data_IF_287159131278
#
_entry.id   IF_287159131278
#
_cell.length_a   1.000
_cell.length_b   1.000
_cell.length_c   1.000
_cell.angle_alpha   90.00
_cell.angle_beta   90.00
_cell.angle_gamma   90.00
#
_symmetry.space_group_name_H-M   'P 1'
#
loop_
_entity.id
_entity.type
_entity.pdbx_description
1 polymer ?
#
# COMPACT_ATOMS: atom_id res chain seq x y z
N UNK A 1 33.88 43.77 54.57
CA UNK A 1 34.35 44.87 53.79
C UNK A 1 33.05 44.98 52.32
N UNK A 2 31.88 45.08 52.59
CA UNK A 2 31.27 46.04 52.08
C UNK A 2 30.95 47.05 51.12
N UNK A 3 29.63 46.70 49.94
CA UNK A 3 28.88 47.05 50.12
C UNK A 3 27.61 46.95 48.98
N UNK A 4 26.54 46.80 49.76
CA UNK A 4 25.00 46.04 48.92
C UNK A 4 24.85 47.47 47.85
N UNK A 5 24.20 48.02 47.43
CA UNK A 5 22.48 48.70 47.89
C UNK A 5 20.82 47.28 47.75
N UNK A 6 19.93 47.09 48.27
CA UNK A 6 18.82 47.44 48.44
C UNK A 6 17.84 47.93 47.13
N UNK A 7 17.02 46.76 46.60
CA UNK A 7 15.64 46.64 47.25
C UNK A 7 14.32 48.16 46.87
N UNK A 8 13.99 47.84 45.84
CA UNK A 8 12.52 48.61 46.19
C UNK A 8 11.20 47.80 45.45
N UNK A 9 10.39 47.39 45.86
CA UNK A 9 9.22 46.77 45.23
C UNK A 9 7.87 47.36 45.75
N UNK A 10 7.11 47.19 44.50
CA UNK A 10 5.79 47.93 44.75
C UNK A 10 4.66 46.70 44.91
N UNK A 11 3.50 46.38 45.86
CA UNK A 11 2.82 45.71 45.83
C UNK A 11 1.32 46.60 45.00
N UNK A 12 0.30 45.20 45.12
CA UNK A 12 -0.72 45.71 43.64
C UNK A 12 -1.58 47.21 44.33
N UNK A 13 -2.18 47.49 43.09
CA UNK A 13 -3.40 48.45 43.02
C UNK A 13 -5.11 47.36 42.64
N UNK A 14 -5.46 47.67 43.86
CA UNK A 14 -6.88 47.14 43.67
C UNK A 14 -7.69 48.26 42.89
N UNK A 15 -9.17 47.99 42.16
CA UNK A 15 -9.66 48.85 41.85
C UNK A 15 -10.49 48.39 40.61
N UNK A 16 -12.06 47.84 40.91
CA UNK A 16 -12.96 47.32 40.14
C UNK A 16 -13.55 48.24 39.33
N UNK A 17 -15.09 47.34 38.78
CA UNK A 17 -16.42 47.75 38.33
C UNK A 17 -16.24 48.02 37.35
N UNK A 18 -17.15 47.20 35.92
CA UNK A 18 -18.35 47.51 35.97
C UNK A 18 -18.78 46.16 34.94
N UNK A 19 -20.08 45.88 35.50
CA UNK A 19 -20.88 44.61 34.58
C UNK A 19 -21.56 44.67 33.08
N UNK A 20 -20.71 43.85 32.22
CA UNK A 20 -21.70 43.54 31.36
C UNK A 20 -22.87 42.36 31.20
N UNK A 21 -24.26 42.77 30.92
CA UNK A 21 -24.95 41.67 31.17
C UNK A 21 -25.36 40.26 30.77
N UNK A 22 -25.46 39.17 30.65
CA UNK A 22 -25.67 38.06 30.04
C UNK A 22 -27.18 38.21 30.10
N UNK A 23 -27.88 38.61 28.76
CA UNK A 23 -29.06 38.12 28.73
C UNK A 23 -29.74 36.98 28.48
N UNK A 24 -30.88 36.47 29.03
CA UNK A 24 -31.28 35.31 29.06
C UNK A 24 -32.10 34.71 27.58
N UNK A 25 -31.36 33.53 26.99
CA UNK A 25 -32.58 32.99 26.48
C UNK A 25 -33.70 32.07 26.66
N UNK A 26 -34.91 31.84 26.40
CA UNK A 26 -35.90 31.25 26.95
C UNK A 26 -35.46 29.60 27.16
N UNK A 27 -36.11 28.98 27.97
CA UNK A 27 -35.98 28.12 28.00
C UNK A 27 -37.39 27.01 27.51
N UNK A 28 -36.77 26.03 26.33
CA UNK A 28 -37.97 25.26 25.78
C UNK A 28 -37.36 23.73 26.33
N UNK A 29 -38.29 23.26 27.08
CA UNK A 29 -38.20 21.86 27.70
C UNK A 29 -38.42 20.73 26.27
N UNK A 30 -37.49 19.90 26.63
CA UNK A 30 -37.58 18.51 25.38
C UNK A 30 -37.45 17.36 26.28
N UNK A 31 -38.70 17.22 26.94
CA UNK A 31 -39.56 15.55 26.78
C UNK A 31 -39.19 15.09 25.36
N UNK A 32 -38.19 14.80 25.36
CA UNK A 32 -37.63 14.26 23.85
C UNK A 32 -36.90 12.79 24.06
N UNK A 33 -37.91 11.63 24.20
CA UNK A 33 -37.57 10.21 24.31
C UNK A 33 -36.42 9.99 23.10
N UNK A 34 -34.86 10.07 23.81
CA UNK A 34 -33.78 9.56 22.94
C UNK A 34 -33.46 8.11 23.57
N UNK A 35 -33.63 7.28 23.23
CA UNK A 35 -33.73 6.06 23.61
C UNK A 35 -32.21 6.18 22.21
N UNK A 36 -31.10 6.37 22.90
CA UNK A 36 -29.49 5.96 22.54
C UNK A 36 -29.77 4.81 22.25
N UNK A 37 -30.05 4.34 20.94
CA UNK A 37 -29.84 3.08 20.45
C UNK A 37 -28.41 2.54 20.96
N UNK A 38 -28.18 1.82 21.24
CA UNK A 38 -27.29 0.23 21.42
C UNK A 38 -26.54 0.00 20.33
N UNK A 39 -25.52 1.40 19.61
CA UNK A 39 -24.48 0.84 18.50
C UNK A 39 -23.58 0.16 19.09
N UNK A 40 -23.85 -0.97 19.90
CA UNK A 40 -23.16 -2.10 20.65
C UNK A 40 -22.20 -2.25 18.85
N UNK A 41 -20.87 -1.96 18.20
CA UNK A 41 -20.62 -2.25 17.80
C UNK A 41 -20.18 -3.15 17.79
N UNK A 42 -20.44 -4.76 16.33
CA UNK A 42 -20.32 -6.02 15.81
C UNK A 42 -18.69 -5.88 16.36
N UNK A 43 -19.21 -6.79 17.69
CA UNK A 43 -17.70 -7.74 18.08
C UNK A 43 -16.81 -8.55 17.03
N UNK A 44 -16.27 -7.79 16.10
CA UNK A 44 -15.91 -9.01 15.02
C UNK A 44 -14.98 -10.21 16.04
N UNK A 45 -15.35 -11.18 15.68
CA UNK A 45 -14.49 -12.77 16.86
C UNK A 45 -13.38 -12.25 16.14
N UNK A 46 -11.81 -11.69 17.25
CA UNK A 46 -11.00 -11.90 17.46
C UNK A 46 -10.49 -13.80 16.92
N UNK A 47 -10.75 -13.81 15.51
CA UNK A 47 -10.09 -15.25 15.53
C UNK A 47 -8.71 -15.47 15.72
N UNK A 48 -8.92 -16.41 16.37
CA UNK A 48 -7.28 -16.52 17.14
C UNK A 48 -6.73 -17.58 16.11
N UNK A 49 -5.80 -16.71 15.31
CA UNK A 49 -5.38 -17.63 14.43
C UNK A 49 -4.52 -18.76 14.99
N UNK A 50 -4.97 -19.88 14.42
CA UNK A 50 -4.47 -21.32 14.86
C UNK A 50 -2.69 -21.16 15.08
N UNK A 51 -2.13 -21.95 15.68
CA UNK A 51 -0.54 -22.24 15.58
C UNK A 51 -0.64 -21.94 13.89
N UNK A 52 -0.22 -20.76 13.32
CA UNK A 52 0.10 -20.37 12.10
C UNK A 52 1.03 -21.61 11.75
N UNK A 53 0.99 -22.20 10.49
CA UNK A 53 2.43 -22.45 9.58
C UNK A 53 3.46 -21.88 9.53
N UNK A 54 4.29 -20.97 9.85
CA UNK A 54 4.73 -19.23 9.34
C UNK A 54 5.47 -19.96 8.47
N UNK A 55 5.66 -20.68 8.04
CA UNK A 55 6.60 -21.40 6.95
C UNK A 55 5.85 -21.63 5.90
N UNK A 56 5.15 -22.02 5.93
CA UNK A 56 4.00 -21.68 4.31
C UNK A 56 4.44 -20.40 3.51
N UNK A 57 5.23 -20.88 2.45
CA UNK A 57 5.47 -20.01 1.29
C UNK A 57 4.28 -20.00 0.53
N UNK A 58 3.67 -19.06 0.13
CA UNK A 58 2.47 -18.93 -0.79
C UNK A 58 2.56 -17.94 -1.96
N UNK A 59 4.36 -17.85 -2.33
CA UNK A 59 4.58 -17.42 -3.59
C UNK A 59 4.21 -15.99 -3.61
N UNK A 60 3.48 -15.05 -2.42
CA UNK A 60 2.90 -13.61 -2.97
C UNK A 60 4.61 -12.84 -2.69
N UNK A 61 6.00 -13.30 -2.30
CA UNK A 61 7.00 -12.01 -2.47
C UNK A 61 8.13 -13.62 -2.81
N UNK A 62 8.42 -12.39 -4.03
CA UNK A 62 9.36 -13.13 -4.86
C UNK A 62 11.22 -12.20 -4.75
N UNK A 63 11.53 -13.29 -4.81
CA UNK A 63 13.16 -12.89 -5.18
C UNK A 63 13.76 -12.47 -6.83
N UNK A 64 13.98 -11.28 -7.13
CA UNK A 64 14.64 -10.96 -8.19
C UNK A 64 15.86 -10.39 -8.58
N UNK A 65 16.79 -10.95 -9.16
CA UNK A 65 17.89 -10.17 -9.26
C UNK A 65 17.81 -9.55 -10.34
N UNK A 66 18.49 -8.53 -10.55
CA UNK A 66 19.08 -7.12 -11.25
C UNK A 66 19.98 -6.93 -11.69
N UNK A 67 20.54 -7.07 -12.40
CA UNK A 67 21.95 -5.95 -12.81
C UNK A 67 23.21 -5.81 -11.46
N UNK A 68 23.13 -7.02 -10.87
CA UNK A 68 24.39 -7.01 -9.99
C UNK A 68 23.56 -6.53 -8.47
N UNK A 69 21.90 -6.42 -7.83
CA UNK A 69 21.58 -6.55 -7.04
C UNK A 69 20.00 -7.68 -6.79
N UNK A 70 20.08 -7.81 -5.60
CA UNK A 70 18.65 -8.91 -5.32
C UNK A 70 17.63 -8.21 -4.67
N UNK A 71 16.37 -7.80 -5.03
CA UNK A 71 15.25 -7.10 -4.06
C UNK A 71 13.91 -8.27 -3.86
N UNK A 72 13.67 -8.27 -3.07
CA UNK A 72 12.38 -8.54 -3.33
C UNK A 72 10.95 -7.64 -3.42
N UNK A 73 10.09 -8.48 -4.19
CA UNK A 73 8.65 -7.64 -4.77
C UNK A 73 7.59 -8.12 -4.01
N UNK A 74 6.43 -7.91 -4.23
CA UNK A 74 5.34 -8.13 -3.96
C UNK A 74 4.47 -8.81 -4.98
N UNK A 75 3.72 -10.08 -5.81
CA UNK A 75 2.75 -9.95 -6.75
C UNK A 75 1.77 -9.30 -6.54
N UNK A 76 1.14 -8.28 -5.27
CA UNK A 76 0.50 -7.20 -5.53
C UNK A 76 1.12 -5.61 -6.06
N UNK A 77 2.56 -6.14 -5.74
CA UNK A 77 2.88 -4.46 -5.77
C UNK A 77 4.33 -4.90 -6.90
N UNK A 78 4.62 -5.09 -8.04
CA UNK A 78 5.54 -5.77 -8.53
C UNK A 78 6.74 -4.74 -8.83
N UNK A 79 5.91 -3.21 -8.78
CA UNK A 79 6.69 -2.02 -9.26
C UNK A 79 7.56 -1.62 -7.47
N UNK A 80 6.79 -1.84 -6.56
CA UNK A 80 7.45 -1.98 -5.30
C UNK A 80 8.87 -2.70 -5.08
N UNK A 81 10.01 -2.32 -5.23
CA UNK A 81 11.50 -2.29 -4.95
C UNK A 81 11.16 -2.65 -3.16
N UNK A 82 11.72 -4.10 -2.60
CA UNK A 82 12.48 -4.11 -1.23
C UNK A 82 14.23 -4.07 -1.38
N UNK A 83 15.06 -3.30 -0.90
CA UNK A 83 16.22 -3.74 -1.37
C UNK A 83 17.03 -3.66 0.46
N UNK A 84 17.64 -5.10 0.63
CA UNK A 84 18.07 -4.91 2.28
C UNK A 84 19.83 -5.20 1.70
N UNK A 85 20.17 -3.86 2.44
CA UNK A 85 21.57 -3.51 2.33
C UNK A 85 22.27 -3.79 4.02
N UNK A 86 22.82 -4.61 4.36
CA UNK A 86 22.94 -4.50 5.74
C UNK A 86 24.40 -2.93 6.00
N UNK A 87 23.88 -2.52 7.36
CA UNK A 87 24.85 -1.69 8.06
C UNK A 87 24.42 -0.38 6.75
N UNK A 88 23.84 -0.21 6.01
CA UNK A 88 23.49 0.95 5.06
C UNK A 88 22.82 2.28 5.76
N UNK A 89 23.65 3.24 5.38
CA UNK A 89 23.28 4.41 6.38
C UNK A 89 23.56 5.62 5.27
N UNK A 90 22.45 6.24 4.56
CA UNK A 90 22.21 7.36 3.76
C UNK A 90 22.14 8.60 4.26
N UNK A 91 22.95 9.59 3.52
CA UNK A 91 23.07 11.08 4.10
C UNK A 91 22.45 12.06 3.25
N UNK A 92 22.43 13.47 3.38
CA UNK A 92 21.95 14.33 2.92
C UNK A 92 22.63 14.27 1.64
N UNK A 93 23.87 14.18 1.36
CA UNK A 93 24.99 14.53 0.68
C UNK A 93 25.14 13.25 -0.44
N UNK A 94 24.80 11.98 -0.12
CA UNK A 94 25.01 10.72 -0.98
C UNK A 94 23.50 10.38 -1.32
N UNK A 95 22.53 10.87 -0.60
CA UNK A 95 21.05 10.71 -1.33
C UNK A 95 21.26 10.87 -2.57
N UNK A 96 21.56 12.01 -3.46
CA UNK A 96 21.70 12.28 -4.73
C UNK A 96 22.28 11.39 -5.72
N UNK A 97 22.40 9.56 -5.66
CA UNK A 97 22.87 8.63 -6.16
C UNK A 97 21.70 8.03 -6.17
N UNK A 98 20.43 8.07 -5.24
CA UNK A 98 19.35 6.99 -5.46
C UNK A 98 18.88 8.01 -6.34
N UNK A 99 17.97 7.14 -7.09
CA UNK A 99 16.54 7.82 -7.94
C UNK A 99 15.33 8.17 -6.92
N UNK A 100 14.96 8.60 -8.38
CA UNK A 100 13.34 9.49 -7.16
C UNK A 100 12.91 7.83 -6.81
N UNK A 101 11.64 8.38 -6.28
CA UNK A 101 10.75 7.14 -5.41
C UNK A 101 11.29 6.49 -4.70
N UNK A 102 12.32 6.92 -3.72
CA UNK A 102 13.24 6.39 -2.81
C UNK A 102 12.38 6.29 -1.19
N UNK A 103 12.28 5.49 -1.32
CA UNK A 103 12.14 5.48 0.75
C UNK A 103 12.89 4.46 1.73
N UNK A 104 13.61 5.18 2.28
CA UNK A 104 14.65 4.78 3.51
C UNK A 104 13.60 4.42 4.91
N UNK A 105 14.12 3.30 5.10
CA UNK A 105 13.45 2.09 6.53
C UNK A 105 14.68 2.20 7.83
N UNK A 106 14.04 3.02 8.86
CA UNK A 106 14.44 2.58 10.21
C UNK A 106 16.08 2.36 9.92
N UNK A 107 16.54 3.71 10.35
CA UNK A 107 17.98 4.40 10.22
C UNK A 107 18.77 3.78 8.88
N UNK A 108 18.30 3.69 8.11
CA UNK A 108 18.49 3.22 6.47
C UNK A 108 19.15 5.06 6.15
N UNK A 109 18.47 5.77 5.97
CA UNK A 109 18.51 7.43 5.71
C UNK A 109 18.82 7.99 7.70
N UNK A 110 19.97 8.70 7.62
CA UNK A 110 20.31 9.80 8.93
C UNK A 110 19.32 10.61 9.11
N UNK A 111 18.47 10.15 9.76
CA UNK A 111 17.15 11.02 10.29
C UNK A 111 15.99 11.26 9.15
N UNK A 112 15.25 11.93 9.92
CA UNK A 112 13.50 11.82 9.21
C UNK A 112 13.90 12.81 8.13
N UNK A 113 13.11 12.64 6.86
CA UNK A 113 13.56 13.01 5.57
C UNK A 113 11.80 13.03 4.86
N UNK A 114 11.94 14.33 4.10
CA UNK A 114 10.33 14.30 3.57
C UNK A 114 10.81 15.22 2.19
N UNK A 115 10.82 14.90 1.41
CA UNK A 115 11.26 15.51 -0.14
C UNK A 115 10.37 14.99 -1.02
N UNK A 116 8.90 15.87 -1.36
CA UNK A 116 7.75 15.71 -2.49
C UNK A 116 8.62 15.95 -3.59
N UNK A 117 9.71 16.81 -3.92
CA UNK A 117 10.06 17.05 -5.86
C UNK A 117 10.88 15.64 -5.71
N UNK A 118 11.97 15.28 -5.16
CA UNK A 118 12.50 14.44 -5.52
C UNK A 118 11.81 12.60 -5.04
N UNK A 119 10.93 12.85 -4.22
CA UNK A 119 9.83 11.32 -4.51
C UNK A 119 11.07 10.95 -3.27
N UNK A 120 11.50 11.41 -2.12
CA UNK A 120 12.48 10.69 -1.55
C UNK A 120 11.99 11.37 0.31
N UNK A 121 11.85 9.70 0.91
CA UNK A 121 11.63 9.70 2.35
C UNK A 121 12.06 9.00 3.16
N UNK A 122 12.31 9.55 4.30
CA UNK A 122 12.85 8.79 5.08
C UNK A 122 12.12 8.32 6.45
N UNK A 123 11.23 7.00 6.84
CA UNK A 123 11.05 7.14 8.23
C UNK A 123 11.75 7.18 9.24
N UNK A 124 12.67 6.89 9.33
CA UNK A 124 13.54 6.92 10.78
C UNK A 124 12.65 7.66 11.81
N UNK A 125 12.93 6.99 13.03
CA UNK A 125 12.56 7.52 14.53
C UNK A 125 13.81 7.26 15.55
N UNK A 126 14.99 6.93 15.29
CA UNK A 126 16.18 6.71 15.77
C UNK A 126 17.13 8.11 15.60
N UNK A 127 17.63 9.03 14.24
CA UNK A 127 18.60 9.91 14.62
C UNK A 127 18.07 10.95 14.45
N UNK A 128 18.40 11.88 14.51
CA UNK A 128 17.73 13.24 15.00
C UNK A 128 16.08 13.26 15.24
N UNK A 129 15.78 12.55 15.84
CA UNK A 129 14.25 12.41 16.05
C UNK A 129 14.49 11.97 17.93
N UNK A 130 13.15 12.64 18.29
CA UNK A 130 13.02 12.69 19.91
C UNK A 130 11.83 11.07 19.85
N UNK A 131 12.89 10.33 20.02
CA UNK A 131 12.21 8.55 19.81
C UNK A 131 10.67 9.03 21.44
N UNK A 132 10.87 9.46 22.13
CA UNK A 132 9.51 9.49 23.45
C UNK A 132 8.77 10.07 22.42
N UNK A 133 8.54 10.33 21.08
CA UNK A 133 7.05 11.04 20.70
C UNK A 133 7.10 11.18 19.04
N UNK A 134 8.11 10.44 18.69
CA UNK A 134 8.26 10.04 17.39
C UNK A 134 7.56 8.87 16.89
N UNK A 135 6.80 8.40 15.79
CA UNK A 135 6.15 7.68 15.83
C UNK A 135 7.70 6.31 15.34
N UNK A 136 6.74 5.06 15.27
CA UNK A 136 7.90 3.78 15.23
C UNK A 136 8.12 4.15 13.36
N UNK A 137 8.71 3.57 12.79
CA UNK A 137 8.86 3.15 11.22
C UNK A 137 7.58 2.47 10.74
N UNK A 138 7.05 1.44 10.92
CA UNK A 138 5.61 0.93 10.65
C UNK A 138 4.42 2.04 10.54
N UNK A 139 4.62 2.60 11.86
CA UNK A 139 3.37 3.59 12.14
C UNK A 139 3.66 4.73 10.83
N UNK A 140 4.47 5.39 10.99
CA UNK A 140 5.31 6.23 10.04
C UNK A 140 4.69 5.96 8.40
N UNK A 141 5.01 4.62 7.81
CA UNK A 141 4.55 4.03 7.11
C UNK A 141 3.03 3.97 7.00
N UNK A 142 2.52 3.40 7.70
CA UNK A 142 0.84 3.61 8.04
C UNK A 142 -0.38 5.03 7.74
N UNK A 143 0.92 5.67 8.19
CA UNK A 143 0.67 7.03 7.85
C UNK A 143 0.67 7.76 6.59
N UNK A 144 1.82 7.29 5.70
CA UNK A 144 2.22 7.38 4.38
C UNK A 144 0.91 6.67 3.52
N UNK A 145 0.67 5.37 3.24
CA UNK A 145 0.02 5.01 3.09
C UNK A 145 -1.66 5.39 2.96
N UNK A 146 -2.08 5.99 4.15
CA UNK A 146 -3.38 6.70 4.45
C UNK A 146 -3.56 7.79 3.67
N UNK A 147 -2.49 8.40 3.92
CA UNK A 147 -2.62 9.91 3.29
C UNK A 147 -2.08 10.22 1.10
N UNK A 148 -2.36 8.57 1.36
CA UNK A 148 -1.92 8.64 -0.43
C UNK A 148 -1.22 8.48 -0.93
N UNK A 149 0.14 8.30 -0.12
CA UNK A 149 1.45 8.30 -1.13
C UNK A 149 1.10 7.10 -2.25
N UNK A 150 1.29 7.93 -3.57
CA UNK A 150 1.47 7.15 -5.31
C UNK A 150 1.65 6.17 -5.35
N UNK A 151 1.61 5.20 -4.25
CA UNK A 151 2.79 3.79 -4.48
C UNK A 151 2.21 3.33 -5.81
N UNK A 152 1.23 3.64 -6.61
CA UNK A 152 0.96 2.90 -7.71
C UNK A 152 1.48 3.65 -9.01
N UNK A 153 2.49 4.71 -9.02
CA UNK A 153 2.73 5.55 -9.89
C UNK A 153 4.61 5.02 -9.98
N UNK A 154 5.33 4.64 -11.22
CA UNK A 154 6.54 4.35 -11.46
C UNK A 154 6.91 3.19 -10.27
N UNK A 155 8.10 3.36 -10.28
CA UNK A 155 8.98 2.31 -9.81
C UNK A 155 9.57 2.83 -8.44
N UNK A 156 9.27 2.19 -7.25
CA UNK A 156 9.15 2.73 -6.08
C UNK A 156 10.83 1.32 -5.37
N UNK A 157 11.74 2.14 -5.41
CA UNK A 157 12.74 1.53 -3.35
C UNK A 157 12.64 1.73 -2.28
N UNK A 158 12.20 0.46 -1.73
CA UNK A 158 12.44 0.89 0.04
C UNK A 158 13.73 0.35 0.42
N UNK A 159 14.38 0.81 1.14
CA UNK A 159 15.66 0.33 1.85
C UNK A 159 15.44 0.08 3.20
N UNK A 160 16.05 -0.66 3.50
CA UNK A 160 16.20 -1.16 4.69
C UNK A 160 17.65 -1.58 5.34
N UNK A 161 18.22 -1.59 6.39
CA UNK A 161 19.63 -1.34 6.33
C UNK A 161 19.62 -2.86 8.03
N UNK A 162 18.56 -3.07 8.95
CA UNK A 162 18.46 -3.91 9.33
C UNK A 162 17.07 -4.21 9.63
N UNK A 163 16.78 -5.71 9.11
CA UNK A 163 15.26 -6.36 8.90
C UNK A 163 14.77 -6.47 10.25
N UNK A 164 14.41 -5.69 11.34
CA UNK A 164 13.72 -5.87 12.44
C UNK A 164 11.93 -6.06 12.17
N UNK A 165 11.61 -6.24 13.27
CA UNK A 165 10.01 -6.41 12.64
C UNK A 165 9.09 -4.73 12.63
N UNK A 166 10.00 -3.61 13.29
CA UNK A 166 9.06 -2.73 13.12
C UNK A 166 9.63 -2.35 11.35
N UNK A 167 10.68 -2.45 10.79
CA UNK A 167 11.26 -2.12 9.41
C UNK A 167 10.44 -3.35 8.54
N UNK A 168 10.43 -4.13 8.75
CA UNK A 168 9.77 -5.06 7.81
C UNK A 168 8.00 -5.02 8.06
N UNK A 169 7.62 -5.08 9.13
CA UNK A 169 5.81 -4.29 8.96
C UNK A 169 5.88 -3.15 8.22
N UNK A 170 6.89 -2.23 8.47
CA UNK A 170 6.68 -1.04 7.26
C UNK A 170 6.92 -1.29 5.89
N UNK A 171 7.67 -1.91 5.45
CA UNK A 171 8.23 -3.09 4.10
C UNK A 171 6.18 -3.67 3.72
N UNK A 172 6.04 -4.16 4.62
CA UNK A 172 4.77 -5.35 4.23
C UNK A 172 3.75 -4.35 4.29
N UNK A 173 3.70 -3.04 4.65
CA UNK A 173 2.55 -1.89 4.92
C UNK A 173 2.31 -1.52 3.15
N UNK A 174 4.13 -0.91 3.19
CA UNK A 174 4.04 -0.18 1.57
C UNK A 174 3.94 -1.31 0.24
N UNK A 175 4.25 -2.80 0.59
CA UNK A 175 4.18 -3.44 -0.43
C UNK A 175 2.89 -3.98 -0.63
N UNK A 176 1.69 -3.54 0.09
CA UNK A 176 0.34 -4.26 0.26
C UNK A 176 -0.74 -3.02 0.32
N UNK A 177 0.03 -1.90 0.12
CA UNK A 177 -0.87 -0.57 0.02
C UNK A 177 -2.10 -0.60 -1.27
N UNK A 178 -2.03 -1.42 -2.30
CA UNK A 178 -2.93 -1.19 -3.16
C UNK A 178 -4.36 -2.14 -2.05
N UNK A 179 -3.92 -3.27 -1.84
CA UNK A 179 -5.04 -3.54 -0.66
C UNK A 179 -5.36 -3.52 0.33
N UNK A 180 -4.35 -2.34 1.56
CA UNK A 180 -4.67 -1.72 2.42
C UNK A 180 -5.77 0.02 2.43
N UNK A 181 -4.97 0.19 1.04
CA UNK A 181 -6.00 1.34 0.52
C UNK A 181 -7.45 1.44 0.12
N UNK A 182 -7.63 0.15 -0.14
CA UNK A 182 -9.28 -0.28 -1.06
C UNK A 182 -10.17 0.50 -0.26
N UNK A 183 -11.40 0.21 -0.75
CA UNK A 183 -13.01 1.41 0.00
C UNK A 183 -13.02 0.73 1.66
N UNK A 184 -12.67 2.06 2.39
CA UNK A 184 -13.57 1.73 3.65
C UNK A 184 -11.81 1.41 4.48
N UNK A 185 -10.79 0.91 3.81
CA UNK A 185 -9.52 0.55 4.49
C UNK A 185 -9.71 -0.32 5.60
N UNK A 186 -10.46 -1.15 4.86
CA UNK A 186 -10.46 -2.26 6.42
C UNK A 186 -10.01 -3.28 6.60
N UNK A 187 -8.98 -3.34 6.15
CA UNK A 187 -7.79 -4.50 5.99
C UNK A 187 -6.69 -3.57 6.73
N UNK A 188 -6.60 -2.32 6.46
CA UNK A 188 -5.46 -1.88 7.52
C UNK A 188 -6.27 -1.26 8.26
N UNK A 189 -7.68 -1.69 9.29
CA UNK A 189 -7.80 -0.90 10.36
C UNK A 189 -8.17 -2.20 11.05
N UNK A 190 -7.71 -3.05 10.70
CA UNK A 190 -7.82 -4.60 11.21
C UNK A 190 -6.27 -4.79 12.06
N UNK A 191 -5.36 -4.21 10.66
CA UNK A 191 -4.11 -4.35 10.76
C UNK A 191 -3.51 -3.22 11.22
N UNK A 192 -3.97 -2.49 12.18
CA UNK A 192 -3.76 -0.94 12.74
C UNK A 192 -3.45 -1.40 14.00
N UNK A 193 -4.46 -2.06 14.64
CA UNK A 193 -3.98 -3.16 16.01
C UNK A 193 -2.33 -3.48 16.38
N UNK A 194 -2.32 -4.32 15.61
CA UNK A 194 -0.59 -4.83 15.44
C UNK A 194 0.35 -3.77 15.17
N UNK A 195 0.44 -3.15 14.12
CA UNK A 195 0.93 -1.84 13.72
C UNK A 195 0.77 -0.98 15.30
N UNK A 196 0.31 -0.44 15.77
CA UNK A 196 0.06 0.47 17.06
C UNK A 196 0.71 -0.13 17.91
N UNK A 197 0.53 -1.79 18.51
CA UNK A 197 1.53 -2.10 19.42
C UNK A 197 2.90 -2.31 19.21
N UNK A 198 3.54 -2.94 17.93
CA UNK A 198 4.29 -3.17 17.82
C UNK A 198 5.25 -1.66 17.14
N UNK A 199 4.43 -0.37 17.27
CA UNK A 199 5.54 0.72 17.17
C UNK A 199 5.74 1.16 18.09
N UNK A 200 4.43 0.84 19.04
CA UNK A 200 4.23 1.57 20.64
C UNK A 200 5.76 0.70 21.23
N UNK A 201 6.00 -0.84 20.88
CA UNK A 201 7.39 -1.57 21.95
C UNK A 201 8.38 -1.25 21.39
N UNK A 202 8.78 -0.55 20.23
CA UNK A 202 9.54 -0.36 19.55
C UNK A 202 9.89 0.94 19.83
N UNK A 203 9.09 2.25 20.05
CA UNK A 203 9.49 3.58 20.61
C UNK A 203 9.84 3.56 22.03
N UNK A 204 8.61 2.62 22.79
CA UNK A 204 9.00 2.94 24.05
C UNK A 204 9.06 1.54 25.34
N UNK A 205 9.40 0.14 24.37
CA UNK A 205 9.48 -0.71 25.05
C UNK A 205 8.71 -1.22 25.30
N UNK A 206 8.48 -2.57 25.58
CA UNK A 206 7.49 -3.76 26.38
C UNK A 206 6.16 -3.19 27.51
N UNK A 207 6.53 -2.62 28.33
CA UNK A 207 6.44 -1.99 29.58
C UNK A 207 5.10 -0.95 29.27
N UNK A 208 5.40 -0.04 28.24
CA UNK A 208 4.28 1.18 28.23
C UNK A 208 3.65 0.71 27.12
N UNK A 209 3.86 -0.46 25.97
CA UNK A 209 3.04 -0.52 25.30
C UNK A 209 1.61 -1.13 25.71
N UNK A 210 1.24 -1.74 26.73
CA UNK A 210 -0.21 -2.14 27.03
C UNK A 210 -0.89 -1.25 27.13
N UNK A 211 0.25 -0.15 28.32
CA UNK A 211 -1.06 1.22 28.78
C UNK A 211 -0.98 2.41 27.51
N UNK A 212 0.19 2.58 26.55
CA UNK A 212 -0.52 3.66 25.68
C UNK A 212 -1.02 3.02 24.77
N UNK A 213 -1.47 1.79 24.25
CA UNK A 213 -2.30 1.69 22.90
C UNK A 213 -3.58 1.26 23.27
N UNK A 214 -3.72 1.46 24.46
CA UNK A 214 -5.40 1.64 24.90
C UNK A 214 -6.14 0.77 24.45
N UNK A 215 -5.90 -0.40 24.55
CA UNK A 215 -6.64 -1.65 23.47
C UNK A 215 -7.26 -2.55 25.08
N UNK A 216 -8.70 -2.69 24.78
CA UNK A 216 -9.04 -4.11 25.61
C UNK A 216 -8.10 -5.10 25.67
N UNK A 217 -7.81 -5.73 27.33
CA UNK A 217 -6.50 -6.36 27.46
C UNK A 217 -6.95 -7.70 26.63
N UNK A 218 -7.96 -8.30 26.58
CA UNK A 218 -8.07 -9.27 25.16
C UNK A 218 -7.52 -9.32 23.96
N UNK A 219 -7.82 -7.73 23.73
CA UNK A 219 -7.46 -7.36 22.34
C UNK A 219 -5.55 -7.32 21.91
N UNK A 220 -5.32 -6.83 23.17
CA UNK A 220 -3.90 -6.39 23.51
C UNK A 220 -3.16 -8.00 23.30
N UNK A 221 -3.63 -9.03 24.38
CA UNK A 221 -2.86 -9.84 24.45
C UNK A 221 -2.92 -10.98 23.22
N UNK A 222 -4.26 -10.89 22.86
CA UNK A 222 -4.09 -11.85 21.56
C UNK A 222 -2.94 -11.23 20.11
N UNK A 223 -2.57 -9.91 20.18
CA UNK A 223 -2.13 -9.16 19.45
C UNK A 223 -0.78 -9.08 19.40
N UNK A 224 -0.84 -8.95 21.01
CA UNK A 224 0.90 -9.73 21.43
C UNK A 224 1.46 -10.54 21.15
N UNK A 225 0.44 -12.15 21.58
CA UNK A 225 0.96 -13.05 21.05
C UNK A 225 1.26 -13.44 19.40
N UNK A 226 0.14 -12.67 18.91
CA UNK A 226 1.12 -12.85 17.46
C UNK A 226 2.41 -12.20 17.35
N UNK A 227 2.80 -10.87 17.27
CA UNK A 227 3.98 -10.33 17.76
C UNK A 227 5.42 -11.25 18.46
N UNK A 228 4.46 -11.60 19.36
CA UNK A 228 5.94 -12.77 20.01
C UNK A 228 6.56 -14.19 19.01
N UNK A 229 5.00 -14.34 18.14
CA UNK A 229 5.73 -15.24 17.43
C UNK A 229 6.19 -15.01 16.18
N UNK A 230 6.15 -13.57 15.75
CA UNK A 230 7.51 -12.99 14.44
C UNK A 230 8.47 -13.24 15.04
N UNK A 231 8.44 -12.20 16.41
CA UNK A 231 10.03 -11.82 17.27
C UNK A 231 11.06 -13.23 17.60
N UNK A 232 9.51 -14.17 17.87
CA UNK A 232 10.88 -15.34 18.93
C UNK A 232 11.13 -16.45 16.61
N UNK A 233 11.16 -15.83 15.84
CA UNK A 233 11.58 -16.05 15.26
C UNK A 233 13.06 -15.16 14.38
N UNK A 234 12.61 -13.61 14.73
CA UNK A 234 13.59 -13.34 14.76
C UNK A 234 15.21 -13.37 15.85
N UNK A 235 14.50 -13.64 16.83
CA UNK A 235 15.55 -14.36 18.32
C UNK A 235 16.12 -15.68 17.60
N UNK A 236 15.35 -16.60 17.26
CA UNK A 236 15.82 -18.30 16.85
C UNK A 236 17.54 -17.72 15.93
N UNK A 237 17.23 -17.02 15.07
CA UNK A 237 18.02 -16.39 13.82
C UNK A 237 19.08 -15.88 14.91
N UNK A 238 19.37 -14.33 15.48
CA UNK A 238 19.90 -14.24 16.72
C UNK A 238 20.49 -14.54 16.92
N UNK A 239 19.93 -15.36 18.17
CA UNK A 239 20.88 -16.24 18.75
C UNK A 239 21.58 -17.23 18.93
N UNK A 240 21.76 -18.29 17.50
CA UNK A 240 22.83 -18.58 17.44
C UNK A 240 23.80 -18.11 16.43
N UNK A 241 23.91 -16.62 16.46
CA UNK A 241 25.26 -15.89 16.25
C UNK A 241 25.39 -15.79 14.78
N UNK A 242 24.53 -16.31 13.68
CA UNK A 242 24.34 -15.77 12.54
C UNK A 242 23.69 -15.14 11.54
N UNK A 243 23.53 -13.77 12.61
CA UNK A 243 22.64 -12.59 12.32
C UNK A 243 23.68 -11.72 11.23
N UNK A 244 25.46 -11.68 11.27
CA UNK A 244 26.15 -11.02 10.59
C UNK A 244 26.55 -11.67 9.03
N UNK A 245 26.06 -12.67 8.95
CA UNK A 245 26.38 -14.17 7.89
C UNK A 245 25.08 -14.22 7.19
N UNK A 246 24.19 -14.08 7.35
CA UNK A 246 22.64 -14.67 6.89
C UNK A 246 22.26 -13.67 5.41
N UNK A 247 21.93 -14.65 4.50
CA UNK A 247 20.98 -13.89 3.40
C UNK A 247 20.40 -12.94 4.37
N UNK A 248 20.07 -11.48 3.99
CA UNK A 248 18.90 -10.49 4.95
C UNK A 248 17.62 -10.44 3.96
N UNK A 249 17.93 -11.39 2.49
CA UNK A 249 17.34 -10.50 1.61
C UNK A 249 16.08 -12.00 1.54
N UNK A 250 16.72 -12.93 1.81
CA UNK A 250 15.83 -14.30 1.84
C UNK A 250 15.33 -14.35 3.06
N UNK A 251 15.68 -13.61 4.35
CA UNK A 251 15.11 -13.68 5.26
C UNK A 251 13.88 -12.60 5.58
N UNK A 252 13.89 -11.57 4.99
CA UNK A 252 13.14 -10.25 4.67
C UNK A 252 12.15 -11.54 4.20
N UNK A 253 12.04 -12.07 2.78
CA UNK A 253 11.06 -12.40 2.15
C UNK A 253 10.39 -13.42 3.15
N UNK A 254 11.16 -14.23 3.73
CA UNK A 254 10.19 -15.29 4.56
C UNK A 254 9.49 -14.62 5.43
N UNK A 255 10.15 -13.42 5.90
CA UNK A 255 9.53 -12.92 7.07
C UNK A 255 8.07 -12.14 6.74
N UNK A 256 8.26 -11.74 5.44
CA UNK A 256 7.26 -10.87 4.81
C UNK A 256 5.78 -11.99 4.67
N UNK A 257 6.09 -13.37 3.93
CA UNK A 257 5.40 -14.37 4.09
C UNK A 257 4.62 -14.70 5.28
N UNK A 258 5.67 -14.97 6.93
CA UNK A 258 5.15 -14.65 8.22
C UNK A 258 4.02 -13.91 8.67
N UNK A 259 4.13 -12.33 8.29
CA UNK A 259 3.26 -11.38 8.65
C UNK A 259 2.01 -11.32 7.76
N UNK A 260 2.21 -12.30 6.32
CA UNK A 260 0.84 -12.58 5.57
C UNK A 260 -0.02 -13.32 6.67
N UNK A 261 0.87 -14.64 6.87
CA UNK A 261 -0.51 -15.35 7.96
C UNK A 261 -0.90 -14.60 9.29
N UNK A 262 -0.42 -13.65 9.71
CA UNK A 262 -0.63 -13.42 11.04
C UNK A 262 -1.81 -12.02 10.60
N UNK A 263 -1.25 -11.49 9.69
CA UNK A 263 -2.10 -9.90 9.20
C UNK A 263 -3.43 -9.94 8.63
N UNK A 264 -3.73 -11.04 7.66
CA UNK A 264 -4.33 -11.18 6.81
C UNK A 264 -5.72 -12.29 7.54
N UNK A 265 -6.88 -11.64 7.27
CA UNK A 265 -7.94 -12.69 7.55
C UNK A 265 -8.04 -13.97 7.24
N UNK A 266 -8.39 -15.54 7.61
CA UNK A 266 -8.04 -16.44 7.05
C UNK A 266 -9.05 -16.45 6.18
N UNK A 267 -8.33 -17.28 4.76
CA UNK A 267 -9.04 -17.10 3.66
C UNK A 267 -9.05 -16.07 2.52
N UNK A 268 -8.98 -15.23 2.85
CA UNK A 268 -8.21 -13.78 2.61
C UNK A 268 -7.34 -13.99 1.10
N UNK A 269 -6.14 -14.34 1.75
CA UNK A 269 -4.86 -14.94 0.61
C UNK A 269 -5.62 -15.68 -0.53
N UNK A 270 -5.72 -16.72 -0.48
CA UNK A 270 -6.46 -17.29 -0.82
C UNK A 270 -7.64 -17.14 -2.23
N UNK A 271 -8.37 -15.90 -1.75
CA UNK A 271 -8.94 -15.42 -3.11
C UNK A 271 -8.03 -14.62 -3.84
N UNK A 272 -7.27 -13.43 -2.86
CA UNK A 272 -6.40 -12.43 -3.40
C UNK A 272 -6.04 -13.09 -4.66
N UNK A 273 -5.17 -14.41 -3.94
CA UNK A 273 -3.94 -15.27 -4.91
C UNK A 273 -4.52 -15.48 -6.23
N UNK A 274 -5.88 -15.69 -5.76
CA UNK A 274 -6.87 -15.92 -7.32
C UNK A 274 -6.72 -14.97 -8.54
N UNK A 275 -6.99 -14.30 -8.15
CA UNK A 275 -6.52 -12.65 -9.32
C UNK A 275 -5.56 -12.13 -8.84
N UNK A 276 -4.14 -11.95 -9.78
CA UNK A 276 -3.05 -11.13 -9.77
C UNK A 276 -3.61 -9.77 -10.45
N UNK A 277 -3.48 -8.52 -9.84
CA UNK A 277 -3.99 -7.47 -10.99
C UNK A 277 -2.39 -7.16 -11.04
N UNK A 278 -2.19 -6.65 -12.58
CA UNK A 278 -1.35 -6.45 -12.67
C UNK A 278 -0.58 -4.68 -13.15
N UNK A 279 -1.67 -4.36 -13.13
CA UNK A 279 -1.70 -3.58 -13.57
C UNK A 279 -3.33 -2.64 -13.70
N UNK A 280 -3.41 -1.09 -13.48
CA UNK A 280 -4.55 -0.15 -13.69
C UNK A 280 -4.33 0.75 -14.59
N UNK A 281 -5.78 1.20 -15.27
CA UNK A 281 -5.28 2.45 -16.16
C UNK A 281 -6.94 2.89 -15.73
N UNK A 282 -6.98 4.46 -15.70
CA UNK A 282 -8.56 5.09 -15.81
C UNK A 282 -8.71 5.53 -17.28
N UNK A 283 -9.82 4.95 -17.56
CA UNK A 283 -10.04 5.13 -19.14
C UNK A 283 -11.27 6.17 -19.43
N UNK A 284 -11.83 6.99 -18.35
CA UNK A 284 -12.71 7.74 -18.33
C UNK A 284 -12.25 9.24 -17.29
N UNK A 285 -13.16 9.83 -17.72
CA UNK A 285 -13.22 11.36 -16.54
C UNK A 285 -14.06 11.09 -15.03
N UNK A 286 -14.83 9.90 -15.09
CA UNK A 286 -15.84 9.49 -14.00
C UNK A 286 -15.41 8.54 -13.10
N UNK A 287 -13.80 8.07 -13.53
CA UNK A 287 -13.02 7.07 -12.47
C UNK A 287 -13.18 5.53 -13.26
N UNK A 288 -13.96 5.10 -13.74
CA UNK A 288 -13.61 4.36 -14.85
C UNK A 288 -12.28 3.89 -15.21
N UNK A 289 -12.18 2.40 -14.79
CA UNK A 289 -10.80 1.74 -15.11
C UNK A 289 -10.47 0.38 -15.71
N UNK A 290 -9.57 0.50 -16.36
CA UNK A 290 -9.07 -0.89 -17.35
C UNK A 290 -8.12 -1.35 -16.56
N UNK A 291 -8.38 -2.57 -15.69
CA UNK A 291 -7.54 -3.79 -15.43
C UNK A 291 -6.76 -4.93 -16.01
N UNK A 292 -5.79 -4.74 -16.01
CA UNK A 292 -4.64 -6.02 -16.35
C UNK A 292 -4.34 -6.83 -15.06
N UNK A 293 -5.10 -8.01 -15.08
CA UNK A 293 -4.91 -8.99 -14.65
C UNK A 293 -4.67 -10.37 -15.09
N UNK A 294 -4.28 -11.22 -13.95
CA UNK A 294 -3.30 -12.75 -14.27
C UNK A 294 -4.25 -13.67 -13.16
N UNK A 295 -4.75 -14.83 -14.17
CA UNK A 295 -5.54 -15.80 -13.54
C UNK A 295 -6.00 -16.95 -13.45
N UNK A 296 -5.43 -17.99 -12.89
CA UNK A 296 -5.97 -19.23 -13.19
C UNK A 296 -7.20 -19.54 -13.67
N UNK A 297 -8.16 -18.52 -13.13
CA UNK A 297 -9.88 -18.92 -13.56
C UNK A 297 -9.88 -18.34 -15.15
N UNK A 298 -11.15 -18.59 -15.37
CA UNK A 298 -11.54 -18.04 -16.53
C UNK A 298 -12.24 -16.78 -16.52
N UNK A 299 -12.19 -16.04 -17.50
CA UNK A 299 -12.42 -14.22 -17.33
C UNK A 299 -14.03 -14.09 -16.84
N UNK A 300 -14.86 -14.91 -16.90
CA UNK A 300 -16.16 -14.51 -15.98
C UNK A 300 -16.18 -14.97 -14.69
N UNK A 301 -15.31 -15.72 -14.45
CA UNK A 301 -15.10 -16.02 -12.95
C UNK A 301 -13.89 -14.83 -12.15
N UNK A 302 -13.35 -14.44 -12.84
CA UNK A 302 -12.36 -13.29 -12.61
C UNK A 302 -13.28 -12.38 -12.63
N UNK A 303 -14.29 -11.62 -14.12
CA UNK A 303 -15.29 -10.60 -14.02
C UNK A 303 -16.67 -10.69 -12.47
N UNK A 304 -16.82 -11.90 -12.10
CA UNK A 304 -17.60 -11.57 -11.09
C UNK A 304 -16.54 -11.14 -9.49
N UNK A 305 -15.29 -11.88 -9.73
CA UNK A 305 -14.38 -11.56 -8.15
C UNK A 305 -14.20 -10.01 -8.50
N UNK A 306 -14.03 -9.62 -9.78
CA UNK A 306 -13.68 -8.13 -9.83
C UNK A 306 -14.79 -7.03 -9.83
N UNK A 307 -15.91 -7.55 -10.31
CA UNK A 307 -16.91 -6.43 -9.71
C UNK A 307 -17.23 -6.32 -8.32
N UNK A 308 -17.21 -7.56 -7.54
CA UNK A 308 -17.21 -7.64 -5.76
C UNK A 308 -16.01 -6.35 -5.49
N UNK A 309 -14.79 -6.57 -6.31
CA UNK A 309 -14.15 -5.73 -5.84
C UNK A 309 -13.95 -4.00 -5.93
N UNK A 310 -14.21 -3.88 -7.39
CA UNK A 310 -14.38 -2.76 -8.13
C UNK A 310 -16.03 -1.75 -8.19
N UNK A 311 -16.62 -2.69 -7.76
CA UNK A 311 -18.59 -2.40 -8.42
C UNK A 311 -18.42 -1.60 -9.76
N UNK A 312 -19.00 -0.10 -9.57
CA UNK A 312 -19.14 0.62 -10.81
C UNK A 312 -18.07 1.29 -11.29
N UNK A 313 -16.73 1.01 -10.79
CA UNK A 313 -15.76 1.93 -11.73
C UNK A 313 -15.07 0.45 -12.42
N UNK A 314 -15.10 -0.53 -12.29
CA UNK A 314 -14.64 -1.43 -13.14
C UNK A 314 -15.49 -1.18 -14.72
N UNK A 315 -14.69 -1.04 -15.74
CA UNK A 315 -15.12 -1.13 -16.56
C UNK A 315 -14.48 -2.06 -17.84
N UNK A 316 -13.60 -2.48 -17.83
CA UNK A 316 -12.52 -3.20 -18.91
C UNK A 316 -11.72 -4.00 -18.08
N UNK A 317 -11.99 -5.59 -18.72
CA UNK A 317 -10.47 -6.60 -17.95
C UNK A 317 -9.84 -6.93 -19.07
N UNK A 318 -8.33 -7.10 -18.88
CA UNK A 318 -7.70 -7.37 -19.85
C UNK A 318 -6.84 -8.67 -19.12
N UNK A 319 -7.01 -9.92 -19.29
CA UNK A 319 -6.67 -10.97 -18.75
C UNK A 319 -5.79 -11.71 -19.42
N UNK A 320 -4.70 -11.82 -18.72
CA UNK A 320 -3.62 -12.70 -19.39
C UNK A 320 -3.29 -13.79 -18.82
N UNK A 321 -3.40 -14.57 -19.97
CA UNK A 321 -3.47 -16.54 -20.41
C UNK A 321 -2.42 -16.85 -20.57
N UNK A 322 -1.22 -16.23 -20.14
CA UNK A 322 0.46 -16.25 -20.89
C UNK A 322 0.48 -16.95 -22.00
N UNK A 323 2.03 -16.80 -22.73
CA UNK A 323 2.69 -16.76 -23.63
C UNK A 323 2.01 -15.49 -25.08
N UNK A 324 1.50 -14.77 -24.72
CA UNK A 324 1.55 -13.62 -25.76
C UNK A 324 -0.18 -13.56 -25.73
N UNK A 325 -1.13 -14.53 -25.25
CA UNK A 325 -2.79 -14.60 -25.19
C UNK A 325 -3.32 -14.12 -24.05
N UNK A 326 -4.03 -13.02 -24.36
CA UNK A 326 -5.10 -11.99 -23.43
C UNK A 326 -6.48 -12.25 -23.67
N UNK A 327 -7.32 -11.92 -22.98
CA UNK A 327 -8.72 -12.33 -23.23
C UNK A 327 -8.96 -10.88 -22.74
N UNK A 328 -9.63 -9.98 -23.06
CA UNK A 328 -10.58 -8.94 -23.23
C UNK A 328 -11.80 -8.64 -22.80
N UNK A 329 -12.41 -8.34 -21.66
CA UNK A 329 -13.79 -8.21 -21.38
C UNK A 329 -14.44 -6.84 -20.80
N UNK A 330 -15.55 -6.38 -21.49
CA UNK A 330 -15.96 -5.06 -21.11
C UNK A 330 -17.09 -5.60 -19.88
N UNK A 331 -17.09 -4.60 -19.13
CA UNK A 331 -17.58 -5.28 -17.86
C UNK A 331 -18.99 -3.95 -17.73
N UNK A 332 -18.53 -2.79 -17.93
CA UNK A 332 -19.19 -1.45 -18.04
C UNK A 332 -20.18 -1.51 -19.54
N UNK A 333 -21.33 -1.96 -19.75
CA UNK A 333 -22.35 -1.45 -20.47
C UNK A 333 -22.43 0.22 -20.98
N UNK A 334 -21.91 0.57 -20.48
CA UNK A 334 -22.35 1.72 -20.81
C UNK A 334 -20.94 2.83 -21.18
N UNK A 335 -19.84 1.89 -21.38
CA UNK A 335 -19.19 2.71 -22.15
C UNK A 335 -19.48 2.90 -23.60
N UNK A 336 -18.80 4.47 -24.42
CA UNK A 336 -19.82 4.81 -25.65
C UNK A 336 -19.07 4.22 -27.05
N UNK A 337 -17.65 3.40 -26.22
CA UNK A 337 -17.74 2.68 -27.29
C UNK A 337 -17.03 0.82 -27.35
N UNK A 338 -17.07 0.37 -27.55
CA UNK A 338 -17.88 -1.29 -27.77
C UNK A 338 -16.12 -2.17 -27.81
N UNK A 339 -15.79 -3.32 -27.78
CA UNK A 339 -14.87 -3.80 -27.58
C UNK A 339 -14.02 -3.78 -29.10
N UNK A 340 -14.98 -3.82 -29.99
CA UNK A 340 -14.76 -3.58 -31.69
C UNK A 340 -13.61 -2.24 -32.27
N UNK A 341 -14.16 -1.51 -31.37
CA UNK A 341 -12.87 0.09 -31.75
C UNK A 341 -11.84 -0.32 -30.80
N UNK A 342 -12.13 -1.21 -29.56
CA UNK A 342 -10.28 -1.54 -29.49
C UNK A 342 -9.56 -2.31 -30.17
N UNK A 343 -10.49 -3.36 -30.63
CA UNK A 343 -9.33 -4.48 -31.77
C UNK A 343 -9.20 -3.61 -32.91
N UNK A 344 -9.86 -2.59 -33.28
CA UNK A 344 -9.07 -1.75 -34.60
C UNK A 344 -8.07 -1.04 -33.60
N UNK A 345 -7.98 -0.55 -32.63
CA UNK A 345 -6.65 0.51 -32.56
C UNK A 345 -5.32 -0.66 -32.08
N UNK A 346 -5.54 -1.81 -31.34
CA UNK A 346 -4.87 -3.33 -31.07
C UNK A 346 -4.42 -3.49 -32.56
N UNK A 347 -5.17 -4.26 -33.57
CA UNK A 347 -4.85 -4.30 -34.99
C UNK A 347 -4.05 -3.56 -35.64
N UNK A 348 -4.07 -2.05 -35.45
CA UNK A 348 -3.09 -1.05 -36.11
C UNK A 348 -1.46 -1.26 -35.15
N UNK A 349 -1.39 -1.88 -33.80
CA UNK A 349 -0.46 -1.77 -33.44
C UNK A 349 0.35 -2.75 -32.73
N UNK A 350 -0.14 -3.81 -32.93
CA UNK A 350 0.35 -5.46 -33.04
C UNK A 350 1.08 -5.79 -34.06
N UNK A 351 2.16 -5.76 -33.75
CA UNK A 351 3.24 -6.60 -35.30
C UNK A 351 2.39 -7.79 -36.05
N UNK A 352 2.23 -8.89 -34.44
CA UNK A 352 1.52 -10.70 -34.84
C UNK A 352 0.23 -10.56 -35.62
N UNK A 353 -0.27 -9.42 -35.80
CA UNK A 353 -1.39 -9.19 -36.83
C UNK A 353 -1.24 -9.15 -38.47
N UNK A 354 -2.00 -10.07 -38.92
CA UNK A 354 -2.11 -10.38 -40.40
C UNK A 354 -2.99 -9.32 -41.16
N UNK A 355 -2.71 -8.42 -41.54
CA UNK A 355 -3.24 -6.99 -42.38
C UNK A 355 -4.65 -7.47 -42.89
N UNK A 356 -4.47 -8.95 -43.59
CA UNK A 356 -5.32 -9.39 -44.51
C UNK A 356 -5.72 -10.58 -44.19
N UNK A 357 -5.64 -11.09 -42.85
CA UNK A 357 -5.70 -12.46 -42.34
C UNK A 357 -6.83 -13.22 -41.15
N UNK A 358 -7.25 -14.24 -40.84
CA UNK A 358 -8.08 -14.27 -39.46
C UNK A 358 -7.08 -14.06 -38.02
N UNK A 359 -5.74 -13.68 -38.52
CA UNK A 359 -4.60 -14.11 -37.30
C UNK A 359 -5.02 -12.55 -36.84
N UNK A 360 -5.96 -12.16 -35.77
CA UNK A 360 -5.95 -10.47 -35.76
C UNK A 360 -6.57 -10.70 -34.31
N UNK A 361 -6.51 -9.68 -33.39
CA UNK A 361 -7.47 -8.71 -32.58
C UNK A 361 -8.96 -9.00 -32.92
N UNK A 362 -9.62 -9.43 -32.22
CA UNK A 362 -11.46 -10.13 -32.67
C UNK A 362 -12.13 -11.00 -31.32
N UNK A 363 -13.70 -10.66 -31.42
CA UNK A 363 -14.58 -11.27 -30.66
C UNK A 363 -15.82 -10.52 -30.21
N UNK A 364 -16.95 -10.89 -29.88
CA UNK A 364 -17.88 -9.83 -30.06
C UNK A 364 -17.81 -8.41 -29.46
N UNK A 365 -18.50 -7.56 -29.14
CA UNK A 365 -18.30 -6.00 -29.12
C UNK A 365 -18.13 -6.04 -27.72
N UNK A 366 -18.52 -7.50 -26.56
CA UNK A 366 -18.23 -6.92 -25.42
C UNK A 366 -17.00 -8.09 -24.59
N UNK A 367 -16.75 -8.91 -25.39
CA UNK A 367 -15.60 -9.83 -24.99
C UNK A 367 -15.13 -10.40 -26.11
N UNK A 368 -13.75 -11.08 -26.41
CA UNK A 368 -12.54 -11.05 -27.35
C UNK A 368 -11.63 -11.44 -26.96
N UNK A 369 -10.36 -11.77 -27.36
CA UNK A 369 -8.85 -11.53 -27.07
C UNK A 369 -7.84 -11.31 -28.57
N UNK A 370 -7.25 -11.91 -28.22
CA UNK A 370 -5.52 -11.59 -29.55
C UNK A 370 -5.88 -12.42 -30.23
N UNK A 371 -4.72 -12.38 -31.35
CA UNK A 371 -4.38 -13.44 -32.40
C UNK A 371 -4.73 -15.17 -32.05
N UNK A 372 -5.60 -15.84 -32.41
CA UNK A 372 -5.16 -17.05 -32.04
C UNK A 372 -4.43 -17.90 -32.42
N UNK A 373 -3.80 -17.16 -33.41
CA UNK A 373 -2.63 -18.87 -33.93
C UNK A 373 -1.13 -18.00 -33.53
N UNK A 374 -1.00 -16.58 -33.11
CA UNK A 374 0.82 -16.41 -32.65
C UNK A 374 0.30 -15.56 -31.34
N UNK A 375 -0.63 -15.49 -30.99
CA UNK A 375 -0.75 -14.73 -30.03
C UNK A 375 -0.35 -13.16 -30.11
N UNK A 376 -0.21 -12.22 -29.20
CA UNK A 376 0.31 -10.95 -29.46
C UNK A 376 1.35 -10.78 -29.32
N UNK A 377 2.43 -9.66 -29.66
CA UNK A 377 3.52 -8.89 -29.80
C UNK A 377 3.63 -7.83 -28.35
N UNK A 378 2.27 -7.77 -28.11
CA UNK A 378 2.18 -6.40 -27.01
C UNK A 378 2.15 -6.96 -25.88
N UNK A 379 2.99 -6.32 -25.15
CA UNK A 379 2.75 -6.04 -23.61
C UNK A 379 1.02 -6.16 -22.70
N UNK A 380 0.89 -6.52 -21.42
CA UNK A 380 -0.59 -5.67 -21.33
C UNK A 380 -0.32 -4.39 -20.37
N UNK A 381 0.70 -3.77 -20.22
CA UNK A 381 0.25 -2.54 -20.45
C UNK A 381 0.40 -1.35 -21.74
N UNK A 382 0.85 -2.15 -22.69
CA UNK A 382 0.57 -1.70 -23.79
C UNK A 382 -0.61 -1.44 -23.86
N UNK A 383 -1.46 -2.41 -24.27
CA UNK A 383 -2.77 -3.33 -24.31
C UNK A 383 -3.91 -1.89 -23.68
N UNK A 384 -3.45 -2.04 -22.32
CA UNK A 384 -4.40 -0.80 -21.11
C UNK A 384 -4.06 0.90 -21.77
N UNK A 385 -2.60 1.18 -22.44
CA UNK A 385 -2.25 2.36 -23.31
C UNK A 385 -3.37 2.42 -24.14
N UNK A 386 -3.54 1.36 -25.31
CA UNK A 386 -4.25 1.82 -26.19
C UNK A 386 -5.79 1.69 -25.67
N UNK A 387 -6.47 1.12 -24.26
CA UNK A 387 -7.75 0.70 -23.90
C UNK A 387 -7.62 2.52 -23.38
N UNK A 388 -7.27 3.16 -22.74
CA UNK A 388 -6.97 4.71 -21.96
C UNK A 388 -7.10 5.40 -23.39
N UNK A 389 -6.79 5.57 -24.51
CA UNK A 389 -6.42 6.35 -25.26
C UNK A 389 -8.22 5.69 -26.42
N UNK A 390 -8.17 4.82 -25.97
CA UNK A 390 -9.85 4.32 -27.54
C UNK A 390 -10.82 4.90 -26.12
N UNK A 391 -10.80 5.15 -24.85
CA UNK A 391 -12.05 5.38 -24.03
C UNK A 391 -11.84 6.45 -23.28
N UNK A 392 -10.40 7.21 -23.06
CA UNK A 392 -10.11 8.27 -22.85
C UNK A 392 -10.36 9.65 -23.24
N UNK A 393 -11.40 9.47 -24.25
CA UNK A 393 -12.24 10.57 -24.79
C UNK A 393 -11.30 11.92 -24.72
N UNK A 394 -10.77 12.01 -25.28
CA UNK A 394 -9.62 13.24 -25.27
C UNK A 394 -8.78 13.27 -26.54
N UNK A 395 -8.59 14.14 -27.70
CA UNK A 395 -6.93 14.10 -28.96
C UNK A 395 -6.08 13.79 -28.53
N UNK A 396 -5.32 13.46 -27.42
CA UNK A 396 -4.12 13.23 -27.42
C UNK A 396 -2.95 12.87 -28.77
N UNK A 397 -3.55 11.66 -29.51
CA UNK A 397 -3.19 11.03 -30.45
C UNK A 397 -3.10 11.52 -31.29
N UNK A 398 -3.99 12.97 -31.85
CA UNK A 398 -3.96 14.27 -32.69
C UNK A 398 -2.20 15.22 -32.65
N UNK A 399 -2.15 15.13 -31.56
CA UNK A 399 -0.51 16.04 -30.83
C UNK A 399 0.75 15.00 -31.04
N UNK A 400 0.40 13.85 -31.36
CA UNK A 400 1.63 12.92 -31.24
C UNK A 400 1.71 12.88 -32.79
N UNK A 401 0.75 12.59 -32.90
CA UNK A 401 0.93 12.09 -35.21
C UNK A 401 1.54 13.43 -35.50
N UNK A 402 0.90 14.68 -35.23
CA UNK A 402 1.73 15.46 -35.55
C UNK A 402 3.24 15.94 -35.13
N UNK A 403 4.07 15.49 -34.38
CA UNK A 403 5.09 15.53 -33.72
C UNK A 403 5.92 15.13 -34.61
N UNK A 404 5.58 13.40 -35.27
CA UNK A 404 6.46 12.74 -35.67
C UNK A 404 6.79 12.74 -37.23
N UNK A 405 5.78 14.19 -38.02
CA UNK A 405 5.89 14.04 -39.26
C UNK A 405 5.92 15.53 -39.45
N UNK A 406 6.84 16.27 -38.36
CA UNK A 406 7.10 17.45 -38.19
C UNK A 406 9.27 17.28 -37.76
#
# INVERSE_FOLDING_TARGET
MSDHPEKEGIRPAAGGVAGVGVEAAPRTDPTGDHSLHDHSLPSVPLALVPDANLDVDRGRYELVEQSGFCHVTCIASSNVQLLVERGLVVTAETRVRYPKQTIFLDGAYAGPLFDNQARHYSLDHHEGCIRAFTLATCEQAAVMVLSGLPLEEGTWRIYINDPDLDALLAAWLLLNHGELAREGAMLLREVMSFVRIEGLIDAHGLEMAATLSAFPPPVYNARKRQIDLIVAREQSVKSTGSWGTIDLVEYSRRMLGALDQVLYPPGYLDRALEIAELARAHIDKKRRVALLCRSRQGIYAVERELKQRHDKELALIVLDNGEGRFTVRQVDSFLQKDLTHLYAALNERDPNVEADGDNRWGGSGDIGGSPRRTGTSLSGEEILQVAQAVYGGGGWFKRLVSRLKS
#
